data_IF_827438012776
#
_entry.id   IF_827438012776
#
_cell.length_a   1.000
_cell.length_b   1.000
_cell.length_c   1.000
_cell.angle_alpha   90.00
_cell.angle_beta   90.00
_cell.angle_gamma   90.00
#
_symmetry.space_group_name_H-M   'P 1'
#
loop_
_entity.id
_entity.type
_entity.pdbx_description
1 polymer ?
#
# COMPACT_ATOMS: atom_id res chain seq x y z
N UNK A 1 45.62 60.87 -78.40
CA UNK A 1 45.99 61.32 -77.22
C UNK A 1 45.10 61.25 -75.87
N UNK A 2 45.74 60.40 -75.28
CA UNK A 2 45.17 60.35 -73.87
C UNK A 2 45.58 58.78 -73.48
N UNK A 3 46.15 58.27 -73.09
CA UNK A 3 47.01 57.19 -72.71
C UNK A 3 45.80 56.91 -71.27
N UNK A 4 45.29 55.48 -71.15
CA UNK A 4 45.01 54.81 -70.25
C UNK A 4 45.59 53.64 -69.76
N UNK A 5 46.11 53.98 -68.67
CA UNK A 5 46.80 52.89 -67.82
C UNK A 5 45.96 52.29 -66.92
N UNK A 6 46.01 50.86 -67.10
CA UNK A 6 45.32 49.92 -66.25
C UNK A 6 46.14 49.24 -65.24
N UNK A 7 45.66 49.61 -64.02
CA UNK A 7 45.97 49.05 -62.85
C UNK A 7 45.84 48.00 -62.64
N UNK A 8 46.59 46.45 -62.39
CA UNK A 8 46.19 45.31 -61.47
C UNK A 8 46.71 45.38 -60.46
N UNK A 9 44.83 45.54 -59.74
CA UNK A 9 44.68 45.25 -58.19
C UNK A 9 44.60 43.75 -58.37
N UNK A 10 46.01 43.23 -57.18
CA UNK A 10 46.11 42.04 -56.72
C UNK A 10 45.51 42.26 -55.39
N UNK A 11 44.24 41.09 -55.47
CA UNK A 11 43.15 40.87 -54.18
C UNK A 11 43.94 39.46 -53.52
N UNK A 12 44.63 39.73 -52.33
CA UNK A 12 44.94 38.93 -51.72
C UNK A 12 44.13 38.46 -50.60
N UNK A 13 43.48 37.09 -50.85
CA UNK A 13 42.30 36.63 -50.51
C UNK A 13 43.17 35.78 -48.81
N UNK A 14 42.64 36.68 -48.14
CA UNK A 14 43.26 36.28 -46.37
C UNK A 14 42.40 35.05 -45.60
N UNK A 15 42.66 33.90 -45.91
CA UNK A 15 41.63 32.83 -45.00
C UNK A 15 42.07 33.17 -43.80
N UNK A 16 40.81 33.29 -43.34
CA UNK A 16 40.24 33.56 -41.97
C UNK A 16 39.71 32.05 -41.77
N UNK A 17 40.42 31.00 -40.47
CA UNK A 17 39.77 30.39 -40.37
C UNK A 17 38.86 30.46 -39.25
N UNK A 18 37.71 30.31 -39.71
CA UNK A 18 36.09 30.28 -39.23
C UNK A 18 36.19 29.56 -38.00
N UNK A 19 36.55 29.47 -37.02
CA UNK A 19 36.27 28.32 -36.03
C UNK A 19 34.50 28.74 -35.79
N UNK A 20 33.85 27.26 -36.57
CA UNK A 20 32.41 27.39 -35.71
C UNK A 20 32.86 26.61 -34.47
N UNK A 21 32.50 27.94 -33.60
CA UNK A 21 31.72 27.70 -32.26
C UNK A 21 30.59 27.40 -32.43
N UNK A 22 30.64 25.75 -32.07
CA UNK A 22 29.56 24.53 -31.56
C UNK A 22 28.72 25.29 -30.89
N UNK A 23 27.70 26.70 -31.07
CA UNK A 23 26.63 26.40 -30.63
C UNK A 23 26.24 25.39 -30.26
N UNK A 24 26.52 24.59 -28.23
CA UNK A 24 26.00 23.56 -27.91
C UNK A 24 24.39 23.87 -27.57
N UNK A 25 23.48 23.57 -28.75
CA UNK A 25 22.24 24.20 -28.37
C UNK A 25 21.81 23.85 -26.88
N UNK A 26 21.81 24.58 -25.88
CA UNK A 26 21.38 24.09 -24.45
C UNK A 26 20.12 23.70 -24.54
N UNK A 27 19.89 22.36 -24.84
CA UNK A 27 18.74 21.14 -24.45
C UNK A 27 17.50 22.32 -23.12
N UNK A 28 16.85 22.62 -24.00
CA UNK A 28 15.73 22.97 -23.07
C UNK A 28 15.17 21.74 -22.14
N UNK A 29 15.70 22.86 -20.57
CA UNK A 29 15.43 21.52 -20.01
C UNK A 29 13.94 21.09 -19.63
N UNK A 30 13.75 19.43 -19.45
CA UNK A 30 12.73 19.15 -19.63
C UNK A 30 12.04 19.19 -17.77
N UNK A 31 10.88 19.82 -17.69
CA UNK A 31 10.48 20.22 -16.74
C UNK A 31 8.97 19.40 -16.35
N UNK A 32 8.81 18.68 -15.84
CA UNK A 32 8.29 17.84 -14.77
C UNK A 32 7.44 18.17 -13.58
N UNK A 33 6.35 18.03 -13.59
CA UNK A 33 5.15 18.61 -12.59
C UNK A 33 4.91 16.97 -11.27
N UNK A 34 5.34 17.03 -10.39
CA UNK A 34 4.83 15.63 -9.41
C UNK A 34 3.89 16.23 -8.13
N UNK A 35 2.85 16.01 -8.22
CA UNK A 35 2.02 16.24 -7.33
C UNK A 35 1.56 14.92 -6.40
N UNK A 36 2.15 15.71 -4.99
CA UNK A 36 2.03 14.68 -3.42
C UNK A 36 0.62 14.62 -3.31
N UNK A 37 -0.21 13.71 -2.68
CA UNK A 37 -0.65 13.01 -2.03
C UNK A 37 -1.14 13.18 -0.61
N UNK A 38 0.23 12.09 -0.19
CA UNK A 38 0.33 11.37 1.23
C UNK A 38 1.41 12.94 1.88
N UNK A 39 0.57 13.91 1.74
CA UNK A 39 1.44 14.98 2.14
C UNK A 39 1.66 15.23 3.56
N UNK A 40 3.00 15.23 4.05
CA UNK A 40 3.45 15.82 5.62
C UNK A 40 4.54 16.87 5.61
N UNK A 41 4.47 17.26 6.79
CA UNK A 41 5.81 18.41 6.16
C UNK A 41 6.97 17.36 6.40
N UNK A 42 7.15 16.14 6.96
CA UNK A 42 8.19 15.51 7.28
C UNK A 42 8.74 14.42 5.70
N UNK A 43 7.32 13.90 5.35
CA UNK A 43 7.10 13.50 4.12
C UNK A 43 7.83 14.18 2.78
N UNK A 44 7.07 15.30 3.00
CA UNK A 44 7.19 16.28 1.90
C UNK A 44 8.66 16.56 1.84
N UNK A 45 9.65 16.69 2.86
CA UNK A 45 11.07 16.74 2.79
C UNK A 45 11.80 15.60 2.41
N UNK A 46 11.19 14.44 2.66
CA UNK A 46 12.14 13.34 1.98
C UNK A 46 11.83 13.57 0.51
N UNK A 47 11.14 13.69 -0.07
CA UNK A 47 10.39 13.55 -1.18
C UNK A 47 11.23 14.85 -2.15
N UNK A 48 11.08 15.92 -1.63
CA UNK A 48 12.32 16.73 -2.12
C UNK A 48 13.87 16.85 -2.13
N UNK A 49 14.07 16.07 -1.13
CA UNK A 49 15.34 15.67 -1.00
C UNK A 49 15.56 14.48 -2.25
N UNK A 50 14.78 13.68 -2.23
CA UNK A 50 14.73 12.75 -3.41
C UNK A 50 15.04 13.49 -4.82
N UNK A 51 14.08 14.22 -4.69
CA UNK A 51 13.86 14.85 -6.00
C UNK A 51 15.55 15.37 -6.38
N UNK A 52 15.86 15.98 -5.88
CA UNK A 52 17.05 16.88 -5.56
C UNK A 52 18.39 16.12 -6.27
N UNK A 53 18.31 14.79 -5.68
CA UNK A 53 19.06 13.71 -6.08
C UNK A 53 18.85 13.59 -7.60
N UNK A 54 17.40 12.93 -8.04
CA UNK A 54 17.37 12.75 -8.85
C UNK A 54 17.77 13.74 -9.93
N UNK A 55 17.61 14.62 -9.71
CA UNK A 55 18.05 16.20 -10.78
C UNK A 55 19.66 16.42 -10.85
N UNK A 56 19.98 15.76 -9.52
CA UNK A 56 21.55 16.38 -9.68
C UNK A 56 22.12 14.80 -10.86
N UNK A 57 21.14 13.75 -10.82
CA UNK A 57 22.21 12.99 -11.48
C UNK A 57 21.30 12.93 -12.96
N UNK A 58 20.61 13.81 -13.35
CA UNK A 58 19.82 14.10 -14.57
C UNK A 58 19.22 15.29 -14.97
N UNK A 59 20.85 16.23 -15.05
CA UNK A 59 20.84 17.58 -15.27
C UNK A 59 20.15 18.43 -16.17
N UNK A 60 19.44 17.74 -17.00
CA UNK A 60 17.92 18.08 -18.06
C UNK A 60 16.80 18.01 -17.50
N UNK A 61 16.63 17.59 -16.55
CA UNK A 61 15.10 17.42 -16.21
C UNK A 61 15.19 18.30 -14.74
N UNK A 62 14.10 19.00 -14.25
CA UNK A 62 13.78 19.88 -13.23
C UNK A 62 12.54 19.00 -12.90
N UNK A 63 12.54 19.36 -11.77
CA UNK A 63 11.26 18.56 -11.15
C UNK A 63 10.54 19.49 -9.82
N UNK A 64 9.10 19.97 -10.47
CA UNK A 64 8.34 20.76 -9.61
C UNK A 64 7.51 19.95 -8.71
N UNK A 65 7.65 19.90 -7.09
CA UNK A 65 6.93 19.38 -6.81
C UNK A 65 5.73 20.19 -6.30
N UNK A 66 4.16 19.88 -6.07
CA UNK A 66 3.20 20.25 -5.68
C UNK A 66 2.83 19.47 -4.94
N UNK A 67 2.40 19.78 -3.26
CA UNK A 67 2.13 19.23 -2.37
C UNK A 67 1.25 20.34 -1.32
N UNK A 68 -0.24 20.21 -2.15
CA UNK A 68 -1.36 20.26 -1.31
C UNK A 68 -1.53 19.48 0.04
N UNK A 69 -2.52 20.67 1.06
CA UNK A 69 -2.65 20.21 2.25
C UNK A 69 -3.52 18.46 1.73
N UNK A 70 -2.69 17.59 2.85
CA UNK A 70 -3.23 16.09 2.80
C UNK A 70 -4.97 16.19 2.99
N UNK A 71 -5.68 17.27 2.98
CA UNK A 71 -7.10 16.24 3.44
C UNK A 71 -7.66 17.29 2.07
N UNK A 72 -7.21 17.51 0.93
CA UNK A 72 -7.33 17.94 -0.35
C UNK A 72 -6.72 18.15 -1.27
N UNK A 73 -5.62 17.14 -1.32
CA UNK A 73 -4.58 16.45 -1.77
C UNK A 73 -5.33 15.71 -3.06
N UNK A 74 -5.90 14.17 -2.81
CA UNK A 74 -6.52 13.59 -3.94
C UNK A 74 -7.90 14.26 -4.80
N UNK A 75 -8.28 15.59 -4.04
CA UNK A 75 -9.07 16.76 -4.86
C UNK A 75 -8.34 17.18 -5.80
N UNK A 76 -7.59 17.75 -5.10
CA UNK A 76 -6.93 18.84 -6.03
C UNK A 76 -6.17 18.54 -7.07
N UNK A 77 -5.54 16.98 -7.04
CA UNK A 77 -5.02 16.04 -8.26
C UNK A 77 -6.13 15.58 -9.07
N UNK A 78 -7.33 14.88 -8.79
CA UNK A 78 -8.23 14.92 -9.91
C UNK A 78 -8.69 16.08 -10.45
N UNK A 79 -9.25 17.09 -9.56
CA UNK A 79 -9.11 18.57 -11.00
C UNK A 79 -8.44 18.91 -11.53
N UNK A 80 -6.75 19.15 -11.33
CA UNK A 80 -5.94 18.91 -12.37
C UNK A 80 -5.86 18.23 -13.57
N UNK A 81 -5.85 16.78 -13.17
CA UNK A 81 -5.60 15.99 -14.07
C UNK A 81 -6.87 15.99 -15.35
N UNK A 82 -8.04 16.03 -14.49
CA UNK A 82 -9.80 16.51 -15.44
C UNK A 82 -9.40 18.00 -16.16
N UNK A 83 -8.71 18.71 -16.06
CA UNK A 83 -8.77 20.05 -16.40
C UNK A 83 -7.82 20.22 -17.72
N UNK A 84 -6.65 19.25 -17.32
CA UNK A 84 -5.61 18.90 -18.52
C UNK A 84 -4.46 19.83 -18.33
N UNK A 85 -4.09 20.30 -16.88
CA UNK A 85 -3.31 21.14 -16.33
C UNK A 85 -1.85 20.12 -16.53
N UNK A 86 -0.77 20.51 -16.55
CA UNK A 86 0.64 19.87 -16.38
C UNK A 86 1.13 19.59 -15.28
N UNK A 87 0.72 18.06 -15.12
CA UNK A 87 0.92 17.06 -14.26
C UNK A 87 1.62 15.95 -15.28
N UNK A 88 2.88 15.65 -14.77
CA UNK A 88 3.81 14.30 -15.46
C UNK A 88 3.11 13.47 -14.46
N UNK A 89 4.00 13.67 -12.97
CA UNK A 89 3.70 12.70 -11.85
C UNK A 89 2.79 12.32 -10.96
N UNK A 90 1.90 11.44 -10.34
CA UNK A 90 1.44 11.88 -9.38
C UNK A 90 1.28 10.87 -8.47
N UNK A 91 1.39 10.94 -6.91
CA UNK A 91 0.98 10.15 -6.16
C UNK A 91 -0.04 9.54 -5.70
N UNK A 92 -0.79 8.17 -6.10
CA UNK A 92 -2.31 8.19 -5.88
C UNK A 92 -2.43 6.97 -5.12
N UNK A 93 -3.60 6.74 -5.02
CA UNK A 93 -4.11 5.77 -3.52
C UNK A 93 -4.88 4.79 -3.58
N UNK A 94 -5.06 3.58 -2.94
CA UNK A 94 -5.76 2.47 -3.60
C UNK A 94 -7.29 3.41 -3.70
N UNK A 95 -7.79 4.24 -2.93
CA UNK A 95 -9.66 4.48 -2.18
C UNK A 95 -9.79 5.60 -3.52
N UNK A 96 -8.61 6.07 -4.44
CA UNK A 96 -8.91 6.84 -5.43
C UNK A 96 -8.30 6.22 -6.62
N UNK A 97 -7.66 5.66 -7.09
CA UNK A 97 -7.10 5.53 -8.47
C UNK A 97 -7.91 4.59 -9.30
N UNK A 98 -8.71 3.59 -9.49
CA UNK A 98 -10.23 3.84 -9.65
C UNK A 98 -10.82 4.21 -10.40
N UNK A 99 -10.82 5.59 -9.99
CA UNK A 99 -11.58 6.80 -9.99
C UNK A 99 -10.98 7.21 -11.24
N UNK A 100 -9.20 7.61 -11.20
CA UNK A 100 -8.37 7.78 -12.20
C UNK A 100 -8.49 7.56 -13.64
N UNK A 101 -8.09 5.84 -13.35
CA UNK A 101 -7.99 5.25 -14.31
C UNK A 101 -9.52 5.02 -15.05
N UNK A 102 -10.49 5.24 -14.69
CA UNK A 102 -11.92 5.40 -15.13
C UNK A 102 -11.98 6.24 -16.27
N UNK A 103 -11.36 7.45 -15.41
CA UNK A 103 -11.64 8.71 -15.95
C UNK A 103 -9.97 8.82 -17.25
N UNK A 104 -9.43 8.09 -17.64
CA UNK A 104 -8.60 7.75 -18.62
C UNK A 104 -7.84 8.84 -17.94
N UNK A 105 -7.40 9.37 -16.89
CA UNK A 105 -6.63 10.57 -16.53
C UNK A 105 -4.96 10.14 -16.65
N UNK A 106 -4.75 8.65 -16.04
CA UNK A 106 -3.45 8.01 -15.85
C UNK A 106 -2.96 7.31 -17.47
N UNK A 107 -1.89 7.24 -17.55
CA UNK A 107 -0.63 6.77 -18.78
C UNK A 107 -0.50 5.20 -18.36
N UNK A 108 -0.98 3.95 -19.53
CA UNK A 108 -0.88 2.62 -19.13
C UNK A 108 0.67 2.56 -19.50
N UNK A 109 0.90 1.77 -18.86
CA UNK A 109 2.66 1.79 -18.49
C UNK A 109 3.73 0.36 -18.69
N UNK A 110 2.18 -0.08 -19.60
CA UNK A 110 2.71 -1.54 -20.14
C UNK A 110 4.30 -1.72 -20.39
N UNK A 111 4.05 -1.07 -22.08
CA UNK A 111 5.24 -0.89 -22.55
C UNK A 111 6.26 -0.35 -22.21
N UNK A 112 6.12 0.55 -21.27
CA UNK A 112 7.64 0.96 -19.92
C UNK A 112 8.01 0.03 -18.58
N UNK A 113 6.76 -1.01 -18.61
CA UNK A 113 7.59 -2.09 -17.75
C UNK A 113 7.63 -3.09 -18.62
N UNK A 114 7.68 -3.40 -19.60
CA UNK A 114 8.23 -4.37 -20.54
C UNK A 114 9.24 -3.95 -20.67
N UNK A 115 9.79 -3.00 -20.91
CA UNK A 115 11.51 -2.35 -21.17
C UNK A 115 12.14 -2.05 -19.92
N UNK A 116 11.56 -2.40 -18.72
CA UNK A 116 12.54 -2.36 -17.67
C UNK A 116 12.81 -3.28 -17.42
N UNK A 117 14.61 -3.45 -17.38
CA UNK A 117 15.24 -4.86 -16.80
C UNK A 117 15.34 -5.60 -15.33
N UNK A 118 14.97 -4.14 -14.58
CA UNK A 118 14.95 -4.64 -13.14
C UNK A 118 13.91 -4.51 -12.29
N UNK A 119 13.10 -4.68 -12.99
CA UNK A 119 11.71 -4.79 -12.46
C UNK A 119 11.21 -5.99 -11.55
N UNK A 120 11.88 -7.05 -11.94
CA UNK A 120 12.04 -8.49 -10.39
C UNK A 120 12.66 -7.70 -9.95
N UNK A 121 12.85 -6.88 -9.39
CA UNK A 121 13.41 -6.25 -8.57
C UNK A 121 12.27 -5.99 -7.08
N UNK A 122 11.39 -5.65 -7.45
CA UNK A 122 9.80 -5.55 -7.11
C UNK A 122 9.40 -6.62 -6.51
N UNK A 123 8.53 -6.83 -5.34
CA UNK A 123 7.81 -7.85 -4.88
C UNK A 123 6.76 -8.00 -5.39
N UNK A 124 6.17 -9.36 -5.15
CA UNK A 124 5.54 -9.53 -6.16
C UNK A 124 3.59 -8.84 -6.01
N UNK A 125 3.81 -8.52 -4.30
CA UNK A 125 2.91 -7.63 -3.84
C UNK A 125 2.55 -6.70 -4.91
N UNK A 126 3.49 -5.72 -5.40
CA UNK A 126 3.74 -4.51 -5.91
C UNK A 126 3.52 -4.61 -6.68
N UNK A 127 3.86 -5.81 -8.16
CA UNK A 127 3.40 -6.03 -9.24
C UNK A 127 1.97 -6.51 -9.13
N UNK A 128 1.35 -7.29 -8.53
CA UNK A 128 0.03 -7.64 -8.01
C UNK A 128 -1.17 -5.90 -7.92
N UNK A 129 -0.05 -5.28 -7.14
CA UNK A 129 -0.72 -4.04 -6.61
C UNK A 129 -0.96 -3.48 -8.42
N UNK A 130 0.14 -3.03 -8.58
CA UNK A 130 -0.32 -2.28 -10.07
C UNK A 130 -0.80 -2.65 -10.93
N UNK A 131 -1.39 -3.85 -11.04
CA UNK A 131 -2.01 -4.67 -12.27
C UNK A 131 -3.61 -5.07 -11.72
N UNK A 132 -3.99 -4.14 -10.41
CA UNK A 132 -4.89 -4.78 -9.93
C UNK A 132 -6.14 -3.97 -10.12
N UNK A 133 -6.14 -3.24 -10.82
CA UNK A 133 -7.07 -2.19 -11.25
C UNK A 133 -7.24 -2.03 -12.72
N UNK A 134 -7.86 -2.17 -13.58
CA UNK A 134 -8.31 -1.93 -15.11
C UNK A 134 -7.67 -3.63 -15.66
N UNK A 135 -7.10 -3.09 -16.91
CA UNK A 135 -6.86 -4.99 -18.12
C UNK A 135 -5.11 -4.21 -18.34
N UNK A 136 -4.64 -3.13 -17.44
CA UNK A 136 -3.32 -2.47 -17.50
C UNK A 136 -2.69 -1.97 -16.51
N UNK A 137 -1.30 -2.26 -16.49
CA UNK A 137 -0.66 -1.73 -15.22
C UNK A 137 -0.87 0.75 -15.38
N UNK A 138 -1.49 0.52 -14.48
CA UNK A 138 -1.61 2.04 -14.70
C UNK A 138 -0.04 3.10 -13.49
N UNK A 139 -0.08 2.17 -12.12
CA UNK A 139 0.84 2.85 -11.46
C UNK A 139 2.10 1.87 -11.24
N UNK A 140 2.45 2.34 -9.89
CA UNK A 140 3.48 0.98 -9.72
C UNK A 140 3.49 1.58 -8.12
N UNK A 141 2.99 0.68 -7.32
CA UNK A 141 3.48 0.99 -5.97
C UNK A 141 4.67 1.66 -5.48
N UNK A 142 4.42 2.57 -4.53
CA UNK A 142 5.95 2.91 -3.78
C UNK A 142 5.81 2.30 -2.66
N UNK A 143 4.98 2.37 -1.89
CA UNK A 143 4.73 1.41 -0.39
C UNK A 143 3.89 0.49 -0.35
N UNK A 144 3.65 -0.51 0.70
CA UNK A 144 2.95 -1.54 0.77
C UNK A 144 2.18 -1.02 2.14
N UNK A 145 1.14 -1.78 2.73
CA UNK A 145 1.01 -1.97 3.77
C UNK A 145 0.08 -2.77 3.90
N UNK A 146 0.78 -4.05 4.77
CA UNK A 146 0.15 -5.33 5.12
C UNK A 146 -0.14 -5.79 6.37
N UNK A 147 -1.22 -6.16 6.68
CA UNK A 147 -1.57 -6.68 8.16
C UNK A 147 -0.62 -8.02 8.73
N UNK A 148 -0.17 -7.46 9.52
CA UNK A 148 0.54 -8.90 10.38
C UNK A 148 -0.42 -9.01 11.86
N UNK A 149 0.00 -10.26 12.45
CA UNK A 149 -0.55 -9.89 14.14
C UNK A 149 0.49 -9.78 14.95
N UNK A 150 0.36 -8.12 15.48
CA UNK A 150 0.75 -7.93 16.43
C UNK A 150 0.64 -8.58 17.95
N UNK A 151 1.88 -9.09 19.04
CA UNK A 151 1.57 -9.78 19.84
C UNK A 151 2.28 -8.70 21.15
N UNK A 152 1.74 -9.01 22.18
CA UNK A 152 2.71 -8.51 23.80
C UNK A 152 3.37 -9.60 24.29
N UNK A 153 4.77 -9.55 23.66
CA UNK A 153 5.15 -10.64 24.18
C UNK A 153 5.24 -10.84 25.34
N UNK A 154 5.36 -10.09 26.34
CA UNK A 154 5.90 -9.97 28.01
C UNK A 154 4.23 -10.78 28.65
N UNK A 155 3.18 -10.32 27.79
CA UNK A 155 2.13 -10.70 28.16
C UNK A 155 1.71 -12.14 27.78
N UNK A 156 2.63 -12.72 26.56
CA UNK A 156 2.27 -14.01 26.55
C UNK A 156 3.54 -14.64 27.18
N UNK A 157 4.28 -14.02 27.48
CA UNK A 157 5.13 -15.03 28.11
C UNK A 157 4.81 -15.21 29.89
N UNK A 158 4.43 -14.06 30.11
CA UNK A 158 3.54 -13.59 31.57
C UNK A 158 3.05 -15.27 31.70
N UNK A 159 1.41 -15.82 30.90
CA UNK A 159 1.10 -16.16 30.78
C UNK A 159 1.53 -17.98 29.72
N UNK A 160 2.46 -18.30 29.90
CA UNK A 160 2.94 -19.44 29.20
C UNK A 160 2.33 -19.54 27.98
N UNK A 161 1.70 -18.66 27.06
CA UNK A 161 1.20 -18.53 25.79
C UNK A 161 2.14 -18.44 24.15
N UNK A 162 2.26 -19.30 24.00
CA UNK A 162 3.63 -19.36 22.38
C UNK A 162 2.51 -18.87 21.63
N UNK A 163 3.30 -18.29 20.41
CA UNK A 163 3.01 -18.06 19.53
C UNK A 163 2.00 -18.86 18.43
N UNK A 164 0.93 -18.26 18.31
CA UNK A 164 0.10 -19.60 17.31
C UNK A 164 0.12 -18.84 15.63
N UNK A 165 0.67 -20.41 15.28
CA UNK A 165 0.77 -20.74 13.75
C UNK A 165 -0.85 -20.62 13.10
N UNK A 166 -1.27 -21.61 13.71
CA UNK A 166 -2.78 -21.72 13.26
C UNK A 166 -3.79 -20.94 14.08
N UNK A 167 -5.00 -20.72 13.14
CA UNK A 167 -6.08 -20.24 13.67
C UNK A 167 -6.74 -20.67 14.98
N UNK A 168 -6.61 -22.40 14.86
CA UNK A 168 -7.34 -22.65 15.95
C UNK A 168 -6.31 -22.46 17.46
N UNK A 169 -5.22 -22.61 17.06
CA UNK A 169 -3.85 -22.27 18.14
C UNK A 169 -4.40 -20.73 18.42
N UNK A 170 -4.57 -19.75 17.77
CA UNK A 170 -4.84 -17.80 17.56
C UNK A 170 -6.23 -18.05 19.04
N UNK A 171 -6.93 -19.01 18.37
CA UNK A 171 -8.82 -18.74 19.22
C UNK A 171 -8.50 -19.56 20.95
N UNK A 172 -7.57 -20.63 21.09
CA UNK A 172 -7.14 -21.07 21.78
C UNK A 172 -6.26 -20.15 23.01
N UNK A 173 -5.28 -19.57 22.20
CA UNK A 173 -4.78 -18.10 23.15
C UNK A 173 -4.71 -17.09 23.44
N UNK A 174 -6.24 -16.82 22.55
CA UNK A 174 -7.51 -16.16 23.25
C UNK A 174 -7.96 -15.92 24.09
N UNK A 175 -8.94 -17.64 24.03
CA UNK A 175 -9.52 -18.08 25.47
C UNK A 175 -8.59 -18.53 26.78
N UNK A 176 -7.64 -18.76 26.76
CA UNK A 176 -6.48 -18.44 28.23
C UNK A 176 -6.39 -17.24 28.56
N UNK A 177 -6.06 -16.21 27.57
CA UNK A 177 -6.09 -14.75 28.22
C UNK A 177 -7.09 -14.38 28.64
N UNK A 178 -8.27 -14.58 28.27
CA UNK A 178 -9.39 -14.02 28.48
C UNK A 178 -9.48 -14.75 30.12
N UNK A 179 -9.49 -15.97 30.29
CA UNK A 179 -10.12 -17.15 31.16
C UNK A 179 -8.75 -16.48 32.22
N UNK A 180 -7.88 -15.54 32.29
CA UNK A 180 -7.18 -14.82 33.64
C UNK A 180 -8.40 -14.07 34.36
N UNK A 181 -9.17 -13.45 33.57
CA UNK A 181 -10.38 -12.56 34.49
C UNK A 181 -9.31 -11.16 34.74
N UNK A 182 -9.81 -10.29 36.04
CA UNK A 182 -9.49 -8.89 36.43
C UNK A 182 -9.22 -8.18 34.97
N UNK A 183 -9.79 -8.06 34.36
CA UNK A 183 -10.44 -7.25 32.84
C UNK A 183 -9.40 -7.25 31.94
N UNK A 184 -8.45 -8.70 32.13
CA UNK A 184 -7.69 -9.48 30.84
C UNK A 184 -8.60 -9.47 29.33
N UNK A 185 -8.31 -8.75 28.45
CA UNK A 185 -8.85 -9.68 27.59
C UNK A 185 -7.91 -9.76 26.34
N UNK A 186 -8.37 -10.70 25.14
CA UNK A 186 -6.76 -10.97 24.06
C UNK A 186 -7.27 -10.42 22.78
N UNK A 187 -8.24 -9.78 22.17
CA UNK A 187 -7.92 -9.61 20.71
C UNK A 187 -8.49 -8.03 20.89
N UNK A 188 -7.86 -7.36 19.91
CA UNK A 188 -8.33 -5.79 19.63
C UNK A 188 -9.03 -5.78 18.59
N UNK A 189 -10.38 -6.33 19.18
CA UNK A 189 -11.24 -6.27 17.56
C UNK A 189 -11.53 -5.09 16.74
N UNK A 190 -11.42 -5.02 16.05
CA UNK A 190 -11.91 -3.74 15.12
C UNK A 190 -13.31 -3.70 14.64
N UNK A 191 -14.19 -2.83 15.19
CA UNK A 191 -15.79 -2.63 14.62
C UNK A 191 -16.33 -2.00 13.75
N UNK A 192 -14.99 -0.45 13.76
CA UNK A 192 -15.28 0.53 13.02
C UNK A 192 -14.33 0.86 12.09
N UNK A 193 -14.74 1.66 11.05
CA UNK A 193 -13.79 2.44 9.95
C UNK A 193 -12.72 1.26 9.05
N UNK A 194 -14.13 0.45 8.26
CA UNK A 194 -13.66 -0.64 7.28
C UNK A 194 -13.26 -1.83 7.78
N UNK A 195 -14.00 -2.21 9.00
CA UNK A 195 -13.49 -3.37 8.97
C UNK A 195 -13.20 -4.45 8.61
N UNK A 196 -13.92 -4.50 7.23
CA UNK A 196 -14.14 -6.05 6.46
C UNK A 196 -12.57 -6.11 6.22
N UNK A 197 -11.77 -5.58 6.08
CA UNK A 197 -10.58 -5.37 5.65
C UNK A 197 -9.96 -6.30 6.69
N UNK A 198 -10.61 -6.10 7.94
CA UNK A 198 -9.07 -7.29 8.99
C UNK A 198 -10.04 -8.44 9.56
N UNK A 199 -12.04 -8.59 9.21
CA UNK A 199 -12.39 -9.69 9.44
C UNK A 199 -12.58 -10.48 8.36
N UNK A 200 -12.33 -10.27 7.58
CA UNK A 200 -12.14 -11.23 6.03
C UNK A 200 -11.09 -11.74 6.38
N UNK A 201 -9.66 -11.26 6.29
CA UNK A 201 -8.90 -11.77 6.58
C UNK A 201 -8.44 -13.20 7.94
N UNK A 202 -9.46 -12.63 9.05
CA UNK A 202 -9.69 -13.66 9.43
C UNK A 202 -10.26 -15.08 9.40
N UNK A 203 -11.36 -14.28 8.42
CA UNK A 203 -12.24 -15.49 7.99
C UNK A 203 -11.59 -16.61 7.03
N UNK A 204 -10.86 -15.92 5.64
CA UNK A 204 -10.90 -16.48 4.17
C UNK A 204 -9.63 -17.70 4.58
N UNK A 205 -8.66 -17.37 5.65
CA UNK A 205 -8.10 -18.80 5.91
C UNK A 205 -8.78 -20.06 6.23
N UNK A 206 -10.14 -19.85 6.69
CA UNK A 206 -11.05 -21.17 7.11
C UNK A 206 -11.74 -21.88 5.51
N UNK A 207 -11.62 -21.33 4.12
CA UNK A 207 -11.88 -21.46 3.22
C UNK A 207 -11.27 -22.15 2.35
N UNK A 208 -11.39 -22.69 1.75
CA UNK A 208 -10.67 -23.64 1.16
C UNK A 208 -11.01 -22.62 -0.75
N UNK A 209 -10.12 -22.88 -1.57
CA UNK A 209 -9.72 -22.49 -2.94
C UNK A 209 -10.66 -20.96 -3.47
N UNK A 210 -10.15 -20.09 -2.34
CA UNK A 210 -10.47 -19.09 -2.61
C UNK A 210 -9.94 -18.06 -4.24
N UNK A 211 -11.24 -17.54 -4.78
CA UNK A 211 -10.29 -16.88 -5.82
C UNK A 211 -9.67 -15.53 -5.94
N UNK A 212 -8.74 -15.74 -5.77
CA UNK A 212 -7.39 -14.61 -5.71
C UNK A 212 -8.15 -13.31 -6.67
N UNK A 213 -8.29 -13.39 -7.51
CA UNK A 213 -9.01 -12.22 -8.36
C UNK A 213 -10.32 -11.64 -7.03
N UNK A 214 -11.37 -12.23 -7.07
CA UNK A 214 -12.29 -11.49 -5.81
C UNK A 214 -12.17 -12.36 -5.10
N UNK A 215 -11.89 -12.26 -3.67
CA UNK A 215 -11.84 -12.63 -2.77
C UNK A 215 -13.47 -13.15 -1.85
N UNK A 216 -14.22 -12.69 -2.29
CA UNK A 216 -15.88 -12.61 -2.22
C UNK A 216 -16.27 -14.58 -2.59
N UNK A 217 -15.60 -14.66 -3.42
CA UNK A 217 -16.04 -15.90 -4.14
C UNK A 217 -14.63 -17.01 -4.04
N UNK A 218 -15.43 -18.32 -4.14
CA UNK A 218 -14.92 -19.76 -4.63
C UNK A 218 -14.55 -19.83 -5.74
N UNK A 219 -13.03 -20.56 -6.28
CA UNK A 219 -13.11 -20.46 -7.54
C UNK A 219 -14.29 -21.21 -8.62
N UNK A 220 -15.08 -21.87 -7.99
CA UNK A 220 -16.46 -22.40 -8.33
C UNK A 220 -17.58 -21.46 -8.10
N UNK A 221 -17.19 -20.27 -7.80
CA UNK A 221 -18.07 -19.18 -7.81
C UNK A 221 -19.04 -18.88 -6.23
N UNK A 222 -18.52 -19.77 -5.76
CA UNK A 222 -19.87 -19.79 -4.43
C UNK A 222 -19.14 -18.74 -3.42
N UNK A 223 -19.97 -17.88 -2.72
CA UNK A 223 -19.98 -17.05 -2.29
C UNK A 223 -19.04 -17.53 -0.50
N UNK A 224 -18.07 -17.26 -0.50
CA UNK A 224 -17.21 -17.76 0.46
C UNK A 224 -17.48 -18.13 1.93
N UNK A 225 -18.24 -17.13 2.21
CA UNK A 225 -19.07 -17.00 3.96
C UNK A 225 -20.21 -18.46 4.01
N UNK A 226 -20.64 -18.88 2.20
CA UNK A 226 -21.72 -19.58 2.47
C UNK A 226 -20.96 -21.07 2.34
N UNK A 227 -19.66 -21.46 2.67
CA UNK A 227 -19.15 -22.51 2.60
C UNK A 227 -19.26 -22.77 3.95
N UNK A 228 -18.37 -24.26 4.09
CA UNK A 228 -19.02 -24.98 5.83
C UNK A 228 -17.99 -24.10 6.36
N UNK A 229 -16.62 -23.70 5.86
CA UNK A 229 -15.60 -23.38 6.38
C UNK A 229 -15.83 -21.94 6.83
N UNK A 230 -16.36 -20.99 5.79
CA UNK A 230 -17.01 -19.66 6.33
C UNK A 230 -18.16 -19.08 6.87
N UNK A 231 -19.08 -20.40 7.07
CA UNK A 231 -19.71 -20.08 8.08
C UNK A 231 -18.94 -20.42 9.77
N UNK A 232 -18.15 -21.12 9.65
CA UNK A 232 -17.68 -21.71 11.33
C UNK A 232 -16.52 -20.50 11.88
N UNK A 233 -16.02 -19.74 10.23
CA UNK A 233 -14.74 -18.75 10.76
C UNK A 233 -15.73 -17.44 10.88
N UNK A 234 -17.03 -17.33 10.39
CA UNK A 234 -18.21 -16.44 11.27
C UNK A 234 -18.46 -16.80 12.67
N UNK A 235 -18.76 -18.06 12.76
CA UNK A 235 -19.20 -18.37 13.93
C UNK A 235 -17.71 -18.20 15.30
N UNK A 236 -17.08 -18.23 14.99
CA UNK A 236 -15.84 -18.05 15.40
C UNK A 236 -15.09 -17.11 16.22
N UNK A 237 -15.42 -16.04 15.09
CA UNK A 237 -15.29 -14.77 15.33
C UNK A 237 -16.06 -14.25 16.08
N UNK A 238 -17.74 -14.45 15.91
CA UNK A 238 -18.63 -14.34 16.87
C UNK A 238 -18.13 -14.43 18.77
N UNK A 239 -17.88 -15.72 18.21
CA UNK A 239 -17.51 -16.37 20.10
C UNK A 239 -15.88 -15.60 20.40
N UNK A 240 -14.88 -15.62 19.78
CA UNK A 240 -14.03 -14.73 19.69
C UNK A 240 -14.21 -13.04 20.47
N UNK A 241 -15.28 -12.59 19.61
CA UNK A 241 -16.02 -11.21 20.53
C UNK A 241 -16.33 -10.87 21.63
N UNK A 242 -17.12 -11.94 21.61
CA UNK A 242 -18.14 -12.80 22.73
C UNK A 242 -17.12 -13.13 24.07
N UNK A 243 -16.28 -13.58 24.01
CA UNK A 243 -15.69 -13.96 25.17
C UNK A 243 -14.09 -13.52 25.42
N UNK A 244 -13.51 -12.77 24.45
CA UNK A 244 -12.26 -12.76 24.54
C UNK A 244 -12.27 -10.89 24.48
N UNK A 245 -12.99 -10.66 23.41
CA UNK A 245 -12.58 -8.93 23.14
C UNK A 245 -13.56 -8.14 24.41
N UNK A 246 -13.03 -7.17 24.81
CA UNK A 246 -14.19 -5.80 25.31
C UNK A 246 -15.65 -5.81 24.66
N UNK A 247 -16.50 -5.51 25.53
CA UNK A 247 -17.70 -5.40 24.75
C UNK A 247 -17.77 -4.21 23.58
N UNK A 248 -17.17 -3.30 24.43
CA UNK A 248 -17.18 -1.87 23.49
C UNK A 248 -16.45 -2.05 22.36
N UNK A 249 -15.50 -3.03 21.94
CA UNK A 249 -14.80 -2.99 21.23
C UNK A 249 -15.40 -3.36 19.24
N UNK A 250 -17.03 -2.91 19.42
CA UNK A 250 -17.71 -3.19 18.49
C UNK A 250 -17.93 -1.99 18.14
N UNK A 251 -17.40 -0.65 18.31
CA UNK A 251 -17.15 0.41 18.41
C UNK A 251 -15.60 0.88 17.99
N UNK A 252 -14.74 0.16 17.92
CA UNK A 252 -13.37 0.43 18.24
C UNK A 252 -12.82 0.66 16.54
N UNK A 253 -12.10 1.70 16.69
CA UNK A 253 -11.69 2.01 15.29
C UNK A 253 -9.52 1.86 15.26
N UNK A 254 -9.49 2.28 14.96
CA UNK A 254 -7.58 2.69 14.54
C UNK A 254 -6.89 3.11 16.40
N UNK A 255 -7.42 3.90 16.38
CA UNK A 255 -6.73 4.46 17.75
C UNK A 255 -7.13 3.45 18.89
N UNK A 256 -8.82 3.17 19.26
CA UNK A 256 -9.18 2.13 20.34
C UNK A 256 -8.04 1.01 19.93
N UNK A 257 -8.00 0.56 18.98
CA UNK A 257 -7.28 -0.98 18.94
C UNK A 257 -5.76 -0.75 19.35
N UNK A 258 -5.11 0.82 18.95
CA UNK A 258 -3.79 0.68 19.44
C UNK A 258 -3.70 0.63 20.77
N UNK A 259 -4.94 1.43 21.86
CA UNK A 259 -4.64 1.93 22.87
C UNK A 259 -4.74 0.46 23.96
N UNK A 260 -6.05 -0.69 23.10
CA UNK A 260 -5.77 -1.27 23.59
C UNK A 260 -4.93 -2.34 23.83
N UNK A 261 -4.16 -2.40 22.86
CA UNK A 261 -2.67 -2.94 23.24
C UNK A 261 -1.40 -2.98 23.37
N UNK A 262 -1.59 -1.55 23.58
CA UNK A 262 -0.46 -0.65 24.14
C UNK A 262 -0.63 -1.00 25.74
N UNK A 263 -2.16 -0.58 26.25
CA UNK A 263 -2.28 -1.00 27.74
C UNK A 263 -1.96 -2.43 28.16
N UNK A 264 -1.86 -3.46 27.09
CA UNK A 264 -1.60 -4.34 27.70
C UNK A 264 -3.45 -5.25 27.54
N UNK A 265 -4.44 -4.91 27.67
CA UNK A 265 -5.99 -5.15 27.53
C UNK A 265 -5.76 -5.89 26.85
N UNK A 266 -5.70 -6.40 25.54
CA UNK A 266 -5.56 -7.09 24.49
C UNK A 266 -4.19 -7.14 23.80
N UNK A 267 -3.76 -8.31 24.49
CA UNK A 267 -2.31 -8.10 23.77
C UNK A 267 -2.28 -9.27 22.28
N UNK A 268 -3.14 -9.65 21.42
CA UNK A 268 -3.34 -9.24 19.97
C UNK A 268 -3.79 -8.47 18.91
N UNK A 269 -3.58 -8.28 18.03
CA UNK A 269 -3.83 -6.92 17.35
C UNK A 269 -3.25 -7.27 16.15
N UNK A 270 -4.78 -7.37 15.10
CA UNK A 270 -4.40 -7.15 13.79
C UNK A 270 -3.89 -5.67 13.19
N UNK A 271 -2.98 -5.48 13.02
CA UNK A 271 -2.33 -4.30 12.24
C UNK A 271 -1.61 -3.61 10.82
N UNK A 272 -1.48 -3.04 10.13
CA UNK A 272 -0.68 -2.38 9.40
C UNK A 272 0.49 -1.74 10.44
N UNK A 273 2.20 -2.07 9.68
CA UNK A 273 3.12 -1.51 9.95
C UNK A 273 3.29 -0.16 10.44
N UNK A 274 2.38 0.99 9.88
CA UNK A 274 1.80 2.19 10.44
C UNK A 274 2.18 1.96 12.02
N UNK A 275 0.91 1.47 12.43
CA UNK A 275 1.13 1.14 14.25
C UNK A 275 2.23 0.93 14.64
N UNK A 276 3.15 0.94 14.14
CA UNK A 276 4.04 0.61 15.19
C UNK A 276 5.10 1.53 15.71
N UNK A 277 5.14 3.01 15.01
CA UNK A 277 5.11 4.18 15.21
C UNK A 277 4.47 4.17 16.79
N UNK A 278 3.15 4.38 16.58
CA UNK A 278 2.31 4.62 17.94
C UNK A 278 3.23 3.73 19.43
N UNK A 279 2.86 2.68 18.92
CA UNK A 279 3.54 1.41 20.06
C UNK A 279 4.89 1.59 20.39
N UNK A 280 6.25 1.57 19.81
CA UNK A 280 7.62 1.86 19.89
C UNK A 280 7.38 3.12 20.88
N UNK A 281 6.95 4.20 20.72
CA UNK A 281 6.80 5.40 21.46
C UNK A 281 6.27 5.22 22.94
N UNK A 282 5.12 3.93 23.17
CA UNK A 282 4.62 3.56 24.46
C UNK A 282 5.13 2.53 25.43
N UNK A 283 5.95 1.65 24.28
CA UNK A 283 6.58 0.31 24.79
C UNK A 283 8.00 -0.11 24.54
N UNK A 284 8.89 -0.48 25.12
CA UNK A 284 9.89 -0.88 25.13
C UNK A 284 9.88 -2.05 23.98
N UNK A 285 10.88 -2.18 22.86
CA UNK A 285 10.95 -3.16 21.87
C UNK A 285 11.16 -4.34 22.39
N UNK A 286 11.57 -4.90 23.67
CA UNK A 286 11.09 -6.86 24.18
C UNK A 286 9.53 -6.76 24.11
N UNK A 287 9.06 -6.00 24.22
CA UNK A 287 7.39 -6.21 25.20
C UNK A 287 6.66 -6.26 23.70
N UNK A 288 7.03 -6.58 22.62
CA UNK A 288 6.03 -6.50 21.75
C UNK A 288 6.96 -7.09 19.99
N UNK A 289 5.73 -7.83 19.66
CA UNK A 289 6.36 -8.31 17.88
C UNK A 289 5.28 -8.62 17.27
N UNK A 290 5.43 -8.63 15.82
CA UNK A 290 4.88 -8.76 15.08
C UNK A 290 5.32 -10.65 14.38
N UNK A 291 3.74 -11.19 14.40
CA UNK A 291 4.16 -12.56 13.75
C UNK A 291 3.21 -12.91 12.14
N UNK A 292 3.47 -13.58 11.45
CA UNK A 292 2.05 -13.85 10.22
C UNK A 292 1.13 -14.07 10.77
N UNK A 293 0.03 -13.57 9.88
CA UNK A 293 -1.36 -14.23 10.47
C UNK A 293 -1.51 -15.35 10.13
N UNK A 294 -1.81 -16.15 11.78
CA UNK A 294 -2.13 -17.60 11.68
C UNK A 294 -2.68 -18.27 10.26
N UNK A 295 -2.40 -19.48 9.80
CA UNK A 295 -2.92 -20.18 8.54
C UNK A 295 -4.11 -20.78 9.38
N UNK A 296 -5.23 -20.89 8.31
CA UNK A 296 -6.20 -21.49 8.26
C UNK A 296 -6.37 -23.45 8.35
N UNK A 297 -7.72 -23.44 7.92
CA UNK A 297 -7.63 -24.57 7.75
C UNK A 297 -7.48 -25.15 6.63
N UNK A 298 -7.28 -23.81 5.28
CA UNK A 298 -7.07 -24.32 3.80
C UNK A 298 -5.74 -24.40 3.76
N UNK A 299 -4.54 -24.35 5.24
CA UNK A 299 -3.08 -24.51 4.95
C UNK A 299 -2.47 -22.84 4.70
N UNK A 300 -3.34 -21.86 4.41
CA UNK A 300 -2.96 -20.66 4.06
C UNK A 300 -3.18 -19.63 4.85
N UNK A 301 -2.72 -18.64 4.33
CA UNK A 301 -3.22 -17.26 4.98
C UNK A 301 -3.35 -16.64 3.82
N UNK A 302 -4.57 -15.42 3.92
CA UNK A 302 -4.86 -14.48 2.94
C UNK A 302 -4.64 -13.13 3.26
N UNK A 303 -4.02 -12.10 2.36
CA UNK A 303 -3.72 -11.16 2.99
C UNK A 303 -3.98 -9.82 1.68
N UNK A 304 -4.21 -8.78 2.31
CA UNK A 304 -5.06 -7.67 1.29
C UNK A 304 -3.61 -6.62 1.49
N UNK A 305 -3.60 -6.20 0.15
CA UNK A 305 -2.68 -4.94 0.51
C UNK A 305 -3.04 -3.67 0.32
N UNK A 306 -2.79 -2.81 0.93
CA UNK A 306 -3.25 -1.10 0.56
C UNK A 306 -1.73 -0.97 0.31
N UNK A 307 -1.89 0.57 -0.21
CA UNK A 307 -0.67 0.98 -0.92
C UNK A 307 -0.88 2.51 -0.93
N UNK A 308 0.30 3.54 -1.57
CA UNK A 308 0.05 4.48 -2.31
C UNK A 308 1.30 4.13 -3.17
N UNK A 309 1.13 4.64 -4.54
CA UNK A 309 1.86 4.28 -5.66
C UNK A 309 1.81 5.75 -6.61
N UNK A 310 3.16 5.48 -7.69
CA UNK A 310 2.83 6.60 -8.58
C UNK A 310 2.91 6.37 -9.64
N UNK A 311 2.25 7.42 -10.24
CA UNK A 311 1.74 6.75 -11.76
C UNK A 311 2.00 8.65 -12.67
N UNK A 312 1.79 8.34 -14.01
CA UNK A 312 2.60 9.32 -15.01
C UNK A 312 0.93 9.26 -15.81
N UNK A 313 0.48 10.92 -15.92
CA UNK A 313 -0.47 11.50 -15.84
C UNK A 313 -0.92 11.20 -17.80
N UNK A 314 -1.79 10.53 -18.12
CA UNK A 314 -2.02 10.52 -19.68
C UNK A 314 -2.16 11.79 -20.47
N UNK A 315 -1.58 13.18 -20.11
CA UNK A 315 -1.75 14.28 -20.90
C UNK A 315 0.31 14.62 -20.81
N UNK A 316 1.01 13.73 -19.86
CA UNK A 316 2.00 14.19 -19.67
C UNK A 316 2.87 14.27 -21.08
N UNK A 317 3.63 15.14 -21.11
CA UNK A 317 4.35 15.80 -22.63
C UNK A 317 5.86 14.90 -22.68
N UNK A 318 6.45 14.66 -21.40
CA UNK A 318 7.47 13.91 -21.08
C UNK A 318 7.45 12.55 -20.38
N UNK A 319 6.37 11.78 -21.01
CA UNK A 319 6.19 10.18 -20.41
C UNK A 319 7.78 9.71 -19.76
N UNK A 320 8.27 9.92 -20.47
CA UNK A 320 9.68 9.06 -20.60
C UNK A 320 10.41 9.00 -19.18
N UNK A 321 10.56 10.49 -19.18
CA UNK A 321 11.35 10.97 -18.20
C UNK A 321 10.38 11.13 -16.77
N UNK A 322 9.27 11.54 -17.23
CA UNK A 322 8.35 10.70 -15.55
C UNK A 322 8.56 9.44 -15.64
N UNK A 323 8.62 8.66 -16.14
CA UNK A 323 8.73 6.85 -15.79
C UNK A 323 10.38 6.67 -15.16
N UNK A 324 10.88 7.77 -15.69
CA UNK A 324 12.36 7.61 -15.42
C UNK A 324 12.45 7.69 -13.27
N UNK A 325 11.58 9.16 -13.09
CA UNK A 325 11.27 9.65 -12.12
C UNK A 325 10.77 8.56 -10.91
N UNK A 326 9.44 8.20 -11.52
CA UNK A 326 9.06 6.70 -10.96
C UNK A 326 10.07 5.79 -10.22
N UNK A 327 10.66 5.19 -11.49
CA UNK A 327 11.80 4.11 -11.29
C UNK A 327 12.76 4.59 -10.08
N UNK A 328 12.93 5.92 -10.18
CA UNK A 328 14.13 6.23 -9.24
C UNK A 328 13.35 6.33 -7.79
N UNK A 329 11.94 6.46 -7.65
CA UNK A 329 11.57 6.83 -6.39
C UNK A 329 11.47 5.48 -5.83
N UNK A 330 11.19 4.72 -6.52
CA UNK A 330 11.20 2.74 -6.31
C UNK A 330 12.38 2.10 -6.17
N UNK A 331 13.41 2.92 -6.56
CA UNK A 331 14.50 2.13 -6.60
C UNK A 331 15.08 1.92 -4.93
N UNK A 332 16.46 0.90 -4.61
CA UNK A 332 16.73 0.22 -3.26
C UNK A 332 16.63 0.99 -2.74
N UNK A 333 17.69 2.13 -2.46
CA UNK A 333 17.75 3.18 -1.71
C UNK A 333 17.05 4.06 -1.32
N UNK A 334 16.32 4.54 -2.41
CA UNK A 334 15.91 5.68 -2.22
C UNK A 334 14.29 5.17 -1.52
N UNK A 335 13.73 3.80 -2.20
CA UNK A 335 12.35 3.39 -1.47
C UNK A 335 12.65 2.92 -0.06
N UNK A 336 13.90 2.33 0.44
CA UNK A 336 14.13 2.11 1.80
C UNK A 336 14.14 3.41 2.56
N UNK A 337 14.69 4.63 2.12
CA UNK A 337 14.75 5.98 3.06
C UNK A 337 13.15 6.52 2.81
N UNK A 338 12.24 6.51 2.21
CA UNK A 338 10.84 6.83 1.76
C UNK A 338 10.36 6.25 2.89
N UNK A 339 10.37 4.59 2.60
CA UNK A 339 9.63 4.11 3.79
C UNK A 339 9.77 3.90 5.33
N UNK A 340 11.42 4.06 5.35
CA UNK A 340 11.57 4.54 7.28
C UNK A 340 11.00 5.37 7.71
N UNK A 341 10.83 6.32 6.87
CA UNK A 341 10.03 7.98 7.77
C UNK A 341 8.60 7.77 7.30
N UNK A 342 7.99 6.65 6.24
CA UNK A 342 6.50 6.20 6.40
C UNK A 342 6.52 5.49 7.26
N UNK A 343 6.83 4.62 7.50
CA UNK A 343 6.51 3.26 8.72
C UNK A 343 5.77 2.61 7.44
N UNK A 344 6.38 2.47 6.33
CA UNK A 344 5.73 1.51 5.58
C UNK A 344 6.66 0.11 4.64
N UNK A 345 6.28 -0.51 3.97
CA UNK A 345 6.77 -1.51 4.00
C UNK A 345 7.45 -1.17 2.10
N UNK A 346 8.91 -1.00 1.78
CA UNK A 346 9.19 -1.72 0.42
C UNK A 346 8.88 -2.06 -0.71
N UNK A 347 8.63 -1.45 -1.28
CA UNK A 347 8.16 -2.46 -2.36
C UNK A 347 9.83 -2.94 -3.10
N UNK A 348 10.33 -2.71 -3.32
CA UNK A 348 12.06 -3.12 -3.69
C UNK A 348 12.52 -3.99 -2.82
N UNK A 349 12.91 -5.14 -3.45
CA UNK A 349 13.48 -6.15 -2.74
C UNK A 349 15.03 -6.22 -2.00
N UNK A 350 15.41 -5.25 -3.02
CA UNK A 350 17.24 -4.88 -1.88
C UNK A 350 16.21 -3.90 -1.46
N UNK A 351 15.65 -3.46 -1.21
CA UNK A 351 15.60 -1.96 -0.08
C UNK A 351 15.47 -2.96 1.51
N UNK A 352 15.43 -3.99 1.63
CA UNK A 352 15.31 -4.27 2.89
C UNK A 352 16.19 -4.54 3.31
N UNK A 353 17.55 -5.02 2.73
CA UNK A 353 19.13 -4.94 3.27
C UNK A 353 19.29 -3.56 3.20
N UNK A 354 19.42 -2.33 3.19
CA UNK A 354 19.39 -1.01 2.93
C UNK A 354 19.42 -0.62 4.66
N UNK A 355 18.50 -0.84 5.16
CA UNK A 355 17.95 -0.45 6.10
C UNK A 355 17.70 -1.50 7.74
N UNK A 356 18.52 -1.26 8.87
CA UNK A 356 18.57 -1.79 9.81
C UNK A 356 16.63 -1.55 9.91
N UNK A 357 16.35 -0.93 9.77
CA UNK A 357 14.53 -1.24 10.22
C UNK A 357 14.09 -2.14 9.57
N UNK A 358 14.27 -2.44 8.46
CA UNK A 358 13.68 -3.38 7.42
C UNK A 358 14.36 -5.24 7.90
N UNK A 359 15.16 -4.61 8.07
CA UNK A 359 16.18 -6.29 7.51
C UNK A 359 16.46 -6.90 9.40
N UNK A 360 15.85 -6.01 10.59
CA UNK A 360 15.97 -6.65 11.82
C UNK A 360 15.01 -5.99 12.77
N UNK A 361 13.92 -6.75 13.68
CA UNK A 361 13.56 -6.38 14.61
C UNK A 361 11.80 -6.56 14.02
N UNK A 362 10.83 -6.21 13.95
CA UNK A 362 9.69 -5.97 13.82
C UNK A 362 9.38 -5.75 12.39
N UNK A 363 9.36 -4.83 11.67
CA UNK A 363 9.37 -4.55 10.22
C UNK A 363 9.82 -5.96 9.55
N UNK A 364 10.99 -6.90 10.12
CA UNK A 364 11.27 -8.30 9.28
C UNK A 364 10.44 -8.83 9.20
N UNK A 365 9.81 -9.40 10.30
CA UNK A 365 8.42 -9.89 10.59
C UNK A 365 7.66 -10.01 9.58
N UNK A 366 6.99 -8.97 8.68
CA UNK A 366 6.05 -8.42 7.78
C UNK A 366 6.78 -9.00 6.01
N UNK A 367 7.72 -9.01 6.29
CA UNK A 367 9.11 -9.08 5.09
C UNK A 367 8.81 -10.24 4.68
N UNK A 368 9.23 -11.52 6.04
CA UNK A 368 9.07 -12.74 5.94
C UNK A 368 8.07 -13.15 5.75
N UNK A 369 6.31 -12.71 6.25
CA UNK A 369 5.27 -13.19 6.38
C UNK A 369 5.21 -12.94 4.62
N UNK A 370 5.25 -11.33 4.07
CA UNK A 370 5.33 -11.28 2.43
C UNK A 370 5.93 -12.39 1.55
N UNK A 371 7.05 -13.07 1.94
CA UNK A 371 7.47 -13.89 1.36
C UNK A 371 7.62 -15.63 1.33
N UNK A 372 6.90 -15.76 2.43
CA UNK A 372 6.12 -16.90 2.93
C UNK A 372 5.31 -17.81 1.95
N UNK A 373 5.40 -18.99 1.34
CA UNK A 373 4.83 -19.59 0.59
C UNK A 373 3.31 -20.23 0.62
N UNK A 374 2.69 -20.04 2.17
CA UNK A 374 1.79 -19.95 3.02
C UNK A 374 0.76 -19.18 2.31
N UNK A 375 1.82 -17.67 2.68
CA UNK A 375 1.03 -16.26 2.13
C UNK A 375 0.54 -16.16 0.66
N UNK A 376 -0.93 -15.84 0.40
CA UNK A 376 -1.41 -15.62 -0.54
C UNK A 376 -2.31 -14.20 -0.87
N UNK A 377 -1.56 -13.73 -1.84
CA UNK A 377 -2.56 -11.97 -1.77
C UNK A 377 -3.78 -12.15 -2.53
N UNK A 378 -4.56 -11.58 -2.01
CA UNK A 378 -5.95 -11.44 -2.24
C UNK A 378 -6.19 -10.28 -2.52
N UNK A 379 -7.34 -9.91 -3.81
CA UNK A 379 -7.79 -8.69 -4.05
C UNK A 379 -9.35 -8.26 -3.82
N UNK A 380 -9.31 -7.04 -2.78
CA UNK A 380 -10.80 -6.64 -2.51
C UNK A 380 -11.44 -5.90 -4.03
N UNK A 381 -12.83 -6.05 -4.17
CA UNK A 381 -13.19 -5.39 -5.66
C UNK A 381 -13.25 -3.69 -5.66
N UNK A 382 -11.79 -3.33 -5.80
CA UNK A 382 -11.89 -2.11 -5.48
C UNK A 382 -12.05 -1.50 -7.02
N UNK A 383 -12.60 -2.02 -7.68
CA UNK A 383 -12.40 -1.56 -9.40
C UNK A 383 -14.59 -1.20 -9.20
N UNK A 384 -15.39 -2.12 -8.28
CA UNK A 384 -16.38 -2.08 -8.40
C UNK A 384 -16.91 -0.58 -7.26
N UNK A 385 -17.70 0.08 -7.84
CA UNK A 385 -18.12 1.28 -7.07
C UNK A 385 -18.88 0.74 -6.10
N UNK A 386 -19.69 0.08 -6.04
CA UNK A 386 -20.43 -0.23 -5.13
C UNK A 386 -19.29 -1.12 -3.62
N UNK A 387 -18.08 -1.10 -3.65
CA UNK A 387 -17.36 -1.27 -2.55
C UNK A 387 -17.20 -0.48 -1.36
N UNK A 388 -17.62 0.63 -2.22
CA UNK A 388 -17.62 2.04 -0.57
C UNK A 388 -18.77 2.13 0.11
N UNK A 389 -19.29 1.36 -0.66
CA UNK A 389 -21.14 1.27 0.29
C UNK A 389 -20.93 -0.02 0.77
N UNK A 390 -20.61 -1.35 0.46
CA UNK A 390 -20.20 -2.44 1.32
C UNK A 390 -19.23 -2.26 2.58
N UNK A 391 -18.80 -1.55 2.70
CA UNK A 391 -17.65 -1.69 3.67
C UNK A 391 -18.56 -1.09 4.78
N UNK A 392 -20.01 -0.04 4.82
CA UNK A 392 -20.81 0.33 5.39
C UNK A 392 -21.63 -0.71 6.00
N UNK A 393 -22.25 -1.56 4.44
CA UNK A 393 -22.98 -2.74 4.69
C UNK A 393 -22.47 -3.48 5.44
N UNK A 394 -21.27 -4.10 5.08
CA UNK A 394 -20.57 -5.18 6.39
C UNK A 394 -20.33 -4.62 7.55
N UNK A 395 -19.97 -3.51 7.76
CA UNK A 395 -19.59 -3.27 9.19
C UNK A 395 -21.11 -3.24 10.28
N UNK A 396 -22.10 -2.51 9.09
CA UNK A 396 -23.13 -2.62 10.19
C UNK A 396 -23.77 -4.36 10.40
N UNK A 397 -23.67 -4.82 9.56
CA UNK A 397 -24.20 -6.09 9.50
C UNK A 397 -23.80 -7.37 10.83
N UNK A 398 -22.32 -7.01 10.59
CA UNK A 398 -21.50 -7.54 11.87
C UNK A 398 -21.34 -6.92 13.14
N UNK A 399 -21.81 -5.64 13.38
CA UNK A 399 -21.64 -5.10 14.43
C UNK A 399 -23.21 -5.62 15.19
N UNK A 400 -24.52 -5.58 14.29
CA UNK A 400 -25.62 -6.60 14.28
C UNK A 400 -25.27 -7.88 14.88
N UNK A 401 -24.75 -8.39 13.90
CA UNK A 401 -24.26 -9.89 14.70
C UNK A 401 -23.88 -10.08 15.87
N UNK A 402 -22.53 -9.04 16.32
CA UNK A 402 -21.61 -9.12 17.78
C UNK A 402 -22.43 -8.66 18.70
N UNK A 403 -23.63 -7.80 18.94
CA UNK A 403 -24.57 -7.43 19.54
C UNK A 403 -25.73 -8.46 20.07
N UNK A 404 -25.71 -9.26 18.85
CA UNK A 404 -27.18 -10.33 19.24
C UNK A 404 -28.32 -10.25 18.35
N UNK A 405 -27.75 -8.64 17.82
CA UNK A 405 -29.62 -8.35 17.06
C UNK A 405 -29.89 -8.85 15.82
N UNK A 406 -28.35 -9.98 14.93
CA UNK A 406 -28.91 -11.26 13.98
C UNK A 406 -28.33 -11.99 14.06
N UNK A 407 -28.32 -12.90 13.47
CA UNK A 407 -27.87 -14.51 13.40
C UNK A 407 -26.43 -14.24 12.43
N UNK A 408 -25.72 -15.31 12.62
CA UNK A 408 -24.46 -15.85 11.43
C UNK A 408 -25.09 -16.08 10.25
N UNK A 409 -25.89 -16.61 9.93
CA UNK A 409 -26.49 -16.64 8.89
C UNK A 409 -27.68 -15.58 8.43
N UNK A 410 -28.06 -14.52 9.56
CA UNK A 410 -28.83 -13.32 8.47
C UNK A 410 -27.74 -12.50 8.16
N UNK A 411 -26.70 -12.61 8.86
CA UNK A 411 -25.64 -11.73 8.45
C UNK A 411 -24.61 -12.01 7.04
N UNK A 412 -24.56 -13.35 7.00
CA UNK A 412 -24.07 -13.81 6.17
C UNK A 412 -25.03 -13.47 4.64
N UNK A 413 -26.05 -13.84 4.91
CA UNK A 413 -26.84 -13.54 3.86
C UNK A 413 -27.29 -12.02 3.38
N UNK A 414 -27.27 -10.91 4.68
CA UNK A 414 -27.12 -9.20 4.30
C UNK A 414 -25.68 -9.28 3.41
N UNK A 415 -24.76 -9.76 3.87
CA UNK A 415 -23.04 -9.38 3.34
C UNK A 415 -23.38 -10.20 1.63
N UNK A 416 -23.82 -11.45 1.35
CA UNK A 416 -24.16 -12.24 0.01
C UNK A 416 -25.12 -11.93 -1.27
N UNK A 417 -25.93 -11.08 -0.45
CA UNK A 417 -27.61 -10.45 -1.37
C UNK A 417 -26.61 -9.15 -2.25
N UNK A 418 -26.38 -8.88 -0.88
CA UNK A 418 -25.59 -7.20 -1.93
C UNK A 418 -24.60 -7.07 -3.23
N UNK A 419 -24.03 -8.28 -2.92
CA UNK A 419 -23.25 -8.40 -4.01
C UNK A 419 -24.07 -9.24 -5.30
N UNK A 420 -24.91 -9.60 -5.08
CA UNK A 420 -25.88 -10.62 -6.01
C UNK A 420 -25.24 -11.34 -6.19
N UNK A 421 -25.21 -12.61 -5.08
CA UNK A 421 -24.30 -14.01 -5.45
C UNK A 421 -25.25 -15.13 -4.70
#
# INVERSE_FOLDING_TARGET
MKKIAIIALVAMVLATPLFAQGAQEKSEKVHLTFVEVMTSPERTLVLQEAIKNFEAANPNVEVELVSPPYEQAETKLASMLAAGQDVDVCEIRDNSVATLINGNLLLNLDDYVAQWNTKDQLVDAALLAGASIGDATYFLPQYLYVKALMVRTDILEKYGIEYPTTTDEFYAACEKLAAQGNGQYAFALRGKGSPCKTTDIMMLPEVADINEDNLYLTKDGQFYLTTEGGRKAMQDYLNLFKNCCPSDAVNWGYAEQINGFISGTTPFLIQDPDAVGSVKDALDESQYTAIPIPVGASGKRYLDYGFAGLAVAANSKHPQEAFELVKYLISAEVNARICEFYGALPVNKDAYSMSEMFSMGIYKEWADEMADENTVFVKFPLEDPRFTEYQTVHMTAVQNMLLGNATVDETIKVLKDFWGY
#
